data_IF_954252435379
#
_entry.id   IF_954252435379
#
_cell.length_a   1.000
_cell.length_b   1.000
_cell.length_c   1.000
_cell.angle_alpha   90.00
_cell.angle_beta   90.00
_cell.angle_gamma   90.00
#
_symmetry.space_group_name_H-M   'P 1'
#
loop_
_entity.id
_entity.type
_entity.pdbx_description
1 polymer ?
#
# COMPACT_ATOMS: atom_id res chain seq x y z
N UNK A 1 0.02 -13.54 6.26
CA UNK A 1 -1.26 -13.86 5.96
C UNK A 1 -1.96 -12.59 7.21
N UNK A 2 -2.66 -12.02 6.30
CA UNK A 2 -3.64 -10.75 6.88
C UNK A 2 -5.28 -11.62 7.36
N UNK A 3 -5.93 -11.14 8.27
CA UNK A 3 -7.00 -11.72 9.07
C UNK A 3 -7.41 -10.20 8.98
N UNK A 4 -9.25 -10.51 8.40
CA UNK A 4 -10.16 -9.25 8.47
C UNK A 4 -11.29 -9.80 9.50
N UNK A 5 -11.40 -8.11 10.18
CA UNK A 5 -12.31 -8.56 11.11
C UNK A 5 -13.70 -7.12 10.71
N UNK A 6 -14.92 -7.46 10.63
CA UNK A 6 -15.38 -6.86 10.33
C UNK A 6 -16.62 -6.08 11.89
N UNK A 7 -17.35 -4.86 11.70
CA UNK A 7 -17.85 -4.76 12.63
C UNK A 7 -18.76 -5.94 13.39
N UNK A 8 -19.31 -5.19 15.02
CA UNK A 8 -18.92 -5.90 16.16
C UNK A 8 -19.61 -7.21 16.58
N UNK A 9 -20.18 -7.62 15.43
CA UNK A 9 -20.68 -9.13 15.89
C UNK A 9 -20.48 -10.28 14.90
N UNK A 10 -19.24 -10.07 13.88
CA UNK A 10 -18.90 -11.54 12.94
C UNK A 10 -17.65 -11.24 12.32
N UNK A 11 -16.45 -12.44 13.34
CA UNK A 11 -15.41 -12.45 12.78
C UNK A 11 -15.50 -13.47 12.35
N UNK A 12 -14.86 -13.25 10.58
CA UNK A 12 -14.51 -13.90 9.33
C UNK A 12 -13.29 -14.66 9.46
N UNK A 13 -13.04 -15.94 9.59
CA UNK A 13 -11.36 -16.17 9.65
C UNK A 13 -11.02 -16.91 8.32
N UNK A 14 -10.02 -16.19 7.55
CA UNK A 14 -9.16 -16.98 6.43
C UNK A 14 -7.89 -17.62 7.26
N UNK A 15 -7.87 -18.63 7.45
CA UNK A 15 -6.32 -19.74 7.87
C UNK A 15 -6.20 -20.28 6.93
N UNK A 16 -4.42 -20.12 6.45
CA UNK A 16 -3.74 -21.73 6.63
C UNK A 16 -2.21 -21.28 7.62
N UNK A 17 -2.10 -22.57 8.07
CA UNK A 17 -1.14 -23.43 9.42
C UNK A 17 -0.18 -22.27 9.27
N UNK A 18 0.49 -22.55 10.52
CA UNK A 18 1.54 -22.37 12.10
C UNK A 18 2.93 -22.10 10.82
N UNK A 19 3.92 -21.33 12.20
CA UNK A 19 4.85 -21.41 12.79
C UNK A 19 4.95 -20.37 13.53
N UNK A 20 5.46 -20.20 14.55
CA UNK A 20 6.20 -19.53 15.74
C UNK A 20 7.64 -19.22 15.26
N UNK A 21 8.75 -18.45 15.51
CA UNK A 21 9.80 -18.34 15.95
C UNK A 21 10.46 -16.89 16.35
N UNK A 22 11.04 -17.11 17.05
CA UNK A 22 11.78 -16.08 18.16
C UNK A 22 12.96 -15.77 17.81
N UNK A 23 13.09 -14.59 17.05
CA UNK A 23 14.90 -14.37 16.88
C UNK A 23 15.08 -12.41 16.90
N UNK A 24 16.27 -12.45 17.56
CA UNK A 24 17.01 -11.04 17.91
C UNK A 24 17.17 -10.03 16.54
N UNK A 25 16.66 -8.96 16.60
CA UNK A 25 17.11 -7.59 15.11
C UNK A 25 18.48 -6.95 15.82
N UNK A 26 19.55 -7.80 15.14
CA UNK A 26 20.58 -6.82 14.72
C UNK A 26 19.96 -5.49 13.96
N UNK A 27 20.25 -4.58 13.97
CA UNK A 27 19.73 -3.59 13.01
C UNK A 27 20.77 -3.37 12.23
N UNK A 28 20.68 -3.51 10.84
CA UNK A 28 21.22 -3.12 9.81
C UNK A 28 20.81 -2.36 9.13
N UNK A 29 20.86 -1.07 9.11
CA UNK A 29 20.21 0.30 8.25
C UNK A 29 20.78 0.24 6.74
N UNK A 30 19.65 -0.58 6.07
CA UNK A 30 20.09 -1.00 4.40
C UNK A 30 19.51 0.77 4.36
N UNK A 31 20.52 1.19 3.65
CA UNK A 31 20.64 2.68 2.75
C UNK A 31 20.52 2.08 1.57
N UNK A 32 19.26 2.13 0.93
CA UNK A 32 19.45 1.67 -0.47
C UNK A 32 19.83 3.06 -1.32
N UNK A 33 21.24 2.69 -1.83
CA UNK A 33 22.07 3.77 -2.81
C UNK A 33 21.26 3.86 -4.18
N UNK A 34 20.14 4.40 -4.39
CA UNK A 34 19.73 4.72 -5.85
C UNK A 34 21.09 4.90 -6.78
N UNK A 35 21.33 4.16 -7.47
CA UNK A 35 22.15 4.19 -8.65
C UNK A 35 21.13 5.40 -9.51
N UNK A 36 22.03 6.50 -10.06
CA UNK A 36 21.15 6.61 -11.50
C UNK A 36 21.71 6.24 -12.82
N UNK A 37 21.26 5.22 -13.06
CA UNK A 37 21.92 4.65 -14.16
C UNK A 37 21.37 5.60 -15.55
N UNK A 38 20.80 6.11 -15.39
CA UNK A 38 20.32 7.40 -16.57
C UNK A 38 20.37 8.91 -16.09
N UNK A 39 21.17 9.59 -16.24
CA UNK A 39 20.63 11.46 -16.02
C UNK A 39 19.51 11.94 -16.51
N UNK A 40 18.82 11.77 -15.54
CA UNK A 40 17.17 11.72 -15.60
C UNK A 40 17.61 13.72 -15.39
N UNK A 41 18.53 14.46 -15.81
CA UNK A 41 18.31 15.82 -15.90
C UNK A 41 18.21 16.40 -14.86
N UNK A 42 17.82 16.15 -13.68
CA UNK A 42 17.50 16.33 -11.98
C UNK A 42 18.97 16.74 -11.23
N UNK A 43 18.96 18.27 -11.55
CA UNK A 43 19.97 18.98 -11.00
C UNK A 43 19.74 18.75 -9.00
N UNK A 44 20.79 17.82 -8.61
CA UNK A 44 20.66 17.79 -6.85
C UNK A 44 21.13 19.07 -5.77
N UNK A 45 21.34 19.51 -6.36
CA UNK A 45 21.88 21.24 -5.61
C UNK A 45 20.80 22.16 -6.07
N UNK A 46 19.95 21.83 -6.83
CA UNK A 46 18.89 22.51 -7.24
C UNK A 46 17.76 22.30 -7.72
N UNK A 47 16.96 21.08 -7.05
CA UNK A 47 15.87 20.38 -6.70
C UNK A 47 14.67 21.00 -6.41
N UNK A 48 14.68 22.44 -6.51
CA UNK A 48 13.42 23.29 -5.83
C UNK A 48 13.84 24.80 -6.04
N UNK A 49 12.74 25.21 -7.07
CA UNK A 49 12.90 26.68 -7.22
C UNK A 49 11.84 27.92 -6.41
N UNK A 50 12.08 29.11 -5.89
CA UNK A 50 11.51 29.79 -5.18
C UNK A 50 10.50 30.35 -6.09
N UNK A 51 8.79 30.65 -6.17
CA UNK A 51 7.86 30.70 -6.60
C UNK A 51 6.96 32.02 -6.16
N UNK A 52 7.49 32.08 -4.65
CA UNK A 52 6.79 33.15 -3.86
C UNK A 52 8.10 33.60 -3.06
N UNK A 53 8.64 34.82 -2.99
CA UNK A 53 9.43 35.04 -2.15
C UNK A 53 9.30 35.89 -0.55
N UNK A 54 7.43 35.84 -0.65
CA UNK A 54 7.28 36.57 0.47
C UNK A 54 6.54 35.57 1.01
N UNK A 55 5.98 34.38 0.89
CA UNK A 55 5.56 33.47 1.55
C UNK A 55 6.15 32.15 1.40
N UNK A 56 7.80 32.47 0.94
CA UNK A 56 8.55 31.20 0.32
C UNK A 56 8.19 30.16 -0.35
N UNK A 57 7.10 30.50 -0.69
CA UNK A 57 6.72 28.79 -1.51
C UNK A 57 7.76 28.49 -3.01
N UNK A 58 8.10 27.10 -2.72
CA UNK A 58 8.84 26.40 -3.48
C UNK A 58 8.37 25.48 -4.28
N UNK A 59 9.04 25.24 -5.16
CA UNK A 59 8.17 24.37 -6.44
C UNK A 59 9.37 23.57 -6.82
N UNK A 60 9.14 22.34 -7.27
CA UNK A 60 10.35 21.75 -7.59
C UNK A 60 10.54 22.15 -9.21
N UNK A 61 12.24 22.42 -9.36
CA UNK A 61 12.69 22.15 -10.72
C UNK A 61 12.28 21.76 -12.16
N UNK A 62 11.94 20.94 -11.84
CA UNK A 62 11.20 19.92 -13.24
C UNK A 62 10.02 20.68 -13.80
N UNK A 63 9.49 21.23 -12.81
CA UNK A 63 8.19 21.96 -13.31
C UNK A 63 8.54 23.05 -13.60
N UNK A 64 8.23 23.63 -15.01
CA UNK A 64 8.41 24.99 -15.56
C UNK A 64 7.42 25.01 -16.27
N UNK A 65 6.50 25.93 -15.18
CA UNK A 65 4.85 26.59 -15.62
C UNK A 65 4.11 25.44 -16.77
N UNK A 66 4.56 24.12 -16.44
CA UNK A 66 3.50 22.80 -16.88
C UNK A 66 2.16 23.10 -16.05
N UNK A 67 0.65 22.71 -16.18
CA UNK A 67 -0.13 22.40 -15.65
C UNK A 67 0.55 20.88 -15.00
N UNK A 68 0.71 20.55 -14.37
CA UNK A 68 1.01 19.00 -13.91
C UNK A 68 -0.57 18.48 -14.27
N UNK A 69 -1.66 18.97 -14.12
CA UNK A 69 -2.87 17.82 -14.50
C UNK A 69 -2.96 17.86 -16.18
N UNK A 70 -2.60 19.19 -17.17
CA UNK A 70 -1.92 18.93 -18.92
C UNK A 70 -0.92 17.73 -19.10
N UNK A 71 0.18 17.97 -17.91
CA UNK A 71 1.40 16.92 -18.51
C UNK A 71 1.08 15.39 -18.04
N UNK A 72 0.36 14.91 -16.69
CA UNK A 72 0.05 13.54 -16.66
C UNK A 72 -0.85 13.34 -17.75
N UNK A 73 -1.51 14.13 -17.97
CA UNK A 73 -2.78 13.39 -18.98
C UNK A 73 -2.53 13.60 -20.41
N UNK A 74 -1.05 13.91 -20.56
CA UNK A 74 -0.43 13.38 -21.63
C UNK A 74 0.89 12.56 -21.62
N UNK A 75 1.34 12.26 -20.41
CA UNK A 75 2.10 11.41 -20.52
C UNK A 75 2.10 10.01 -19.79
N UNK A 76 0.66 10.04 -18.83
CA UNK A 76 0.21 8.76 -18.82
C UNK A 76 -1.43 8.74 -18.97
N UNK A 77 -1.90 8.79 -20.21
CA UNK A 77 -3.62 9.27 -20.80
C UNK A 77 -4.38 8.82 -19.90
N UNK A 78 -3.88 7.44 -19.70
CA UNK A 78 -4.81 6.14 -19.39
C UNK A 78 -4.70 6.00 -18.03
N UNK A 79 -4.01 6.82 -16.82
CA UNK A 79 -4.44 7.06 -15.50
C UNK A 79 -4.68 7.54 -14.53
N UNK A 80 -6.27 7.42 -14.42
CA UNK A 80 -7.13 8.67 -14.10
C UNK A 80 -7.45 8.10 -12.19
N UNK A 81 -7.03 7.65 -12.27
CA UNK A 81 -7.28 6.57 -10.48
C UNK A 81 -5.74 6.15 -10.13
N UNK A 82 -5.49 5.97 -8.70
CA UNK A 82 -4.61 5.04 -8.22
C UNK A 82 -4.31 3.98 -8.62
N UNK A 83 -5.35 2.96 -9.10
CA UNK A 83 -6.08 1.89 -9.63
C UNK A 83 -5.39 1.37 -10.98
N UNK A 84 -5.33 2.39 -11.61
CA UNK A 84 -4.75 2.17 -13.14
C UNK A 84 -3.34 2.43 -13.13
N UNK A 85 -2.66 2.64 -12.30
CA UNK A 85 -1.65 3.19 -12.33
C UNK A 85 -0.45 1.64 -12.33
N UNK A 86 -1.23 0.62 -11.56
CA UNK A 86 -0.95 -0.85 -11.42
C UNK A 86 -1.24 -1.96 -12.88
N UNK A 87 -2.66 -0.86 -13.78
CA UNK A 87 -2.79 -1.57 -14.92
C UNK A 87 -1.79 -1.56 -15.77
N UNK A 88 -1.60 0.20 -16.17
CA UNK A 88 -0.85 0.39 -16.94
C UNK A 88 0.60 0.23 -16.74
N UNK A 89 1.76 0.28 -15.70
CA UNK A 89 2.46 -0.68 -15.07
C UNK A 89 2.74 -2.07 -15.74
N UNK A 90 1.68 -3.21 -15.89
CA UNK A 90 1.55 -4.28 -16.33
C UNK A 90 1.93 -4.05 -17.65
N UNK A 91 1.29 -3.21 -18.04
CA UNK A 91 1.81 -2.96 -20.24
C UNK A 91 2.66 -2.51 -20.22
N UNK A 92 3.12 -1.02 -19.66
CA UNK A 92 4.48 -0.96 -19.85
C UNK A 92 6.07 -1.99 -19.46
N UNK A 93 6.00 -2.46 -18.81
CA UNK A 93 6.67 -3.65 -18.68
C UNK A 93 6.14 -4.94 -19.13
N UNK A 94 5.49 -4.87 -19.70
CA UNK A 94 5.29 -6.54 -20.69
C UNK A 94 5.24 -7.56 -19.66
N UNK A 95 4.02 -7.23 -18.20
CA UNK A 95 3.87 -8.60 -16.89
C UNK A 95 5.60 -8.54 -16.62
N UNK A 96 6.15 -7.09 -16.47
CA UNK A 96 7.87 -7.83 -15.26
C UNK A 96 7.57 -7.52 -13.81
N UNK A 97 8.75 -7.49 -13.60
CA UNK A 97 8.43 -7.81 -11.73
C UNK A 97 7.79 -6.50 -11.58
N UNK A 98 7.07 -6.68 -10.03
CA UNK A 98 5.88 -5.74 -9.52
C UNK A 98 6.37 -5.44 -8.13
N UNK A 99 6.28 -6.64 -7.48
CA UNK A 99 6.49 -7.15 -5.93
C UNK A 99 7.55 -7.68 -5.59
N UNK A 100 8.41 -7.18 -4.91
CA UNK A 100 9.63 -8.41 -4.26
C UNK A 100 9.48 -8.52 -2.97
N UNK A 101 9.86 -9.67 -2.09
CA UNK A 101 9.16 -9.96 -1.00
C UNK A 101 10.47 -10.99 -1.03
N UNK A 102 10.74 -11.46 0.45
CA UNK A 102 11.92 -12.41 0.99
C UNK A 102 10.77 -13.59 1.87
N UNK A 103 10.55 -14.78 1.29
CA UNK A 103 9.97 -15.62 1.41
C UNK A 103 10.34 -16.21 2.87
N UNK A 104 9.59 -16.02 4.23
CA UNK A 104 10.21 -16.80 5.77
C UNK A 104 10.85 -18.10 5.52
N UNK A 105 10.14 -18.81 4.63
CA UNK A 105 10.93 -20.14 4.44
C UNK A 105 11.79 -19.90 3.76
N UNK A 106 12.84 -19.08 2.52
CA UNK A 106 13.77 -19.20 2.48
C UNK A 106 15.11 -18.54 2.96
N UNK A 107 15.55 -20.03 3.12
CA UNK A 107 16.88 -20.31 3.85
C UNK A 107 18.24 -18.72 3.63
N UNK A 108 17.82 -18.62 1.95
CA UNK A 108 18.57 -17.85 0.87
C UNK A 108 18.66 -16.77 0.87
N UNK A 109 17.72 -15.88 1.93
CA UNK A 109 16.86 -14.55 1.49
C UNK A 109 16.54 -14.30 0.30
N UNK A 110 16.89 -14.93 -0.52
CA UNK A 110 16.58 -14.29 -2.12
C UNK A 110 14.84 -13.71 -2.04
N UNK A 111 15.26 -12.52 -2.80
CA UNK A 111 14.26 -11.23 -3.18
C UNK A 111 13.55 -12.24 -4.13
N UNK A 112 12.03 -12.78 -3.95
CA UNK A 112 10.79 -13.52 -5.26
C UNK A 112 10.12 -12.17 -4.87
N UNK A 113 9.63 -11.98 -6.60
CA UNK A 113 9.33 -11.31 -7.35
C UNK A 113 8.04 -11.65 -8.01
N UNK A 114 6.74 -11.09 -7.65
CA UNK A 114 5.79 -10.99 -8.21
C UNK A 114 5.26 -10.18 -9.58
N UNK A 115 4.88 -11.16 -10.61
CA UNK A 115 4.52 -10.28 -11.86
C UNK A 115 3.49 -8.99 -11.56
N UNK A 116 3.36 -8.12 -12.46
CA UNK A 116 2.08 -7.23 -12.24
C UNK A 116 0.78 -7.46 -12.74
N UNK A 117 0.38 -8.83 -13.21
CA UNK A 117 -0.72 -10.08 -13.79
C UNK A 117 -0.59 -11.06 -12.29
N UNK A 118 -0.08 -11.23 -11.88
CA UNK A 118 -0.01 -12.13 -10.17
C UNK A 118 -0.31 -10.94 -9.13
N UNK A 119 -0.01 -9.85 -9.08
CA UNK A 119 -0.58 -8.88 -8.41
C UNK A 119 -1.24 -8.09 -8.29
N UNK A 120 -2.37 -8.14 -9.70
CA UNK A 120 -3.36 -7.66 -10.23
C UNK A 120 -4.77 -8.67 -9.51
N UNK A 121 -4.43 -10.19 -10.10
CA UNK A 121 -5.09 -11.01 -9.62
C UNK A 121 -5.36 -11.46 -7.98
N UNK A 122 -4.48 -11.47 -7.25
CA UNK A 122 -4.95 -11.38 -5.82
C UNK A 122 -5.37 -9.83 -5.07
N UNK A 123 -5.29 -9.02 -5.90
CA UNK A 123 -5.69 -7.46 -5.31
C UNK A 123 -7.14 -7.65 -5.99
N UNK A 124 -7.59 -8.04 -7.13
CA UNK A 124 -8.82 -8.44 -7.52
C UNK A 124 -9.53 -9.24 -6.56
N UNK A 125 -9.16 -10.47 -6.28
CA UNK A 125 -9.86 -11.25 -5.70
C UNK A 125 -9.76 -10.88 -4.03
N UNK A 126 -9.12 -9.83 -3.44
CA UNK A 126 -9.18 -9.54 -2.14
C UNK A 126 -10.34 -8.47 -2.25
N UNK A 127 -10.53 -7.64 -3.46
CA UNK A 127 -11.18 -6.11 -3.68
C UNK A 127 -12.67 -7.01 -4.10
N UNK A 128 -12.94 -7.80 -4.98
CA UNK A 128 -14.14 -8.78 -4.92
C UNK A 128 -14.79 -9.47 -3.50
N UNK A 129 -13.68 -9.81 -2.85
CA UNK A 129 -14.54 -10.52 -1.64
C UNK A 129 -15.14 -9.20 -0.83
N UNK A 130 -14.60 -8.33 -0.70
CA UNK A 130 -14.58 -6.86 -0.33
C UNK A 130 -16.05 -6.31 -0.71
N UNK A 131 -16.18 -6.37 -1.75
CA UNK A 131 -17.37 -5.81 -2.21
C UNK A 131 -18.80 -6.72 -2.04
N UNK A 132 -17.81 -7.91 -2.00
CA UNK A 132 -19.74 -9.52 -2.56
C UNK A 132 -19.74 -10.01 -0.59
N UNK A 133 -18.79 -9.72 -0.06
CA UNK A 133 -19.22 -10.54 1.12
C UNK A 133 -19.19 -9.42 1.98
N UNK A 134 -18.52 -8.41 1.94
CA UNK A 134 -18.48 -7.59 2.88
C UNK A 134 -19.61 -6.29 3.13
N UNK A 135 -20.27 -6.22 1.75
CA UNK A 135 -20.98 -5.39 1.08
C UNK A 135 -20.60 -4.15 1.16
N UNK A 136 -19.40 -3.51 0.91
CA UNK A 136 -18.73 -2.07 1.02
C UNK A 136 -19.18 -1.62 -0.55
N UNK A 137 -19.66 -0.39 0.22
CA UNK A 137 -20.22 0.35 -1.00
C UNK A 137 -18.53 1.81 -1.50
N UNK A 138 -18.62 1.69 -2.76
CA UNK A 138 -17.51 2.34 -2.96
C UNK A 138 -17.99 4.03 -2.80
N UNK A 139 -16.81 4.35 -2.88
CA UNK A 139 -16.41 5.90 -2.58
C UNK A 139 -17.18 6.42 -1.50
N UNK A 140 -17.24 5.43 -0.19
CA UNK A 140 -17.98 5.39 0.82
C UNK A 140 -17.62 4.27 2.03
N UNK A 141 -17.20 3.31 2.27
CA UNK A 141 -16.69 2.34 2.73
C UNK A 141 -15.77 2.78 2.95
N UNK A 142 -14.79 2.33 4.51
CA UNK A 142 -13.44 2.58 4.81
C UNK A 142 -13.11 1.28 5.12
N UNK A 143 -11.72 1.27 4.33
CA UNK A 143 -10.98 0.03 5.17
C UNK A 143 -9.52 0.20 5.33
N UNK A 144 -10.32 -0.24 6.97
CA UNK A 144 -8.74 0.19 7.98
C UNK A 144 -7.38 -1.37 7.80
N UNK A 145 -6.46 -0.45 7.65
CA UNK A 145 -5.53 -1.82 7.51
C UNK A 145 -4.28 -1.24 8.53
N UNK A 146 -4.47 -2.81 9.03
CA UNK A 146 -2.74 -2.96 10.20
C UNK A 146 -1.91 -4.04 10.30
N UNK A 147 -1.03 -3.63 8.85
CA UNK A 147 0.08 -4.69 8.56
C UNK A 147 1.42 -4.04 9.19
N UNK A 148 2.26 -5.09 9.24
CA UNK A 148 3.27 -4.98 9.20
C UNK A 148 3.98 -5.07 7.29
N UNK A 149 5.13 -4.58 7.29
CA UNK A 149 5.35 -4.35 5.73
C UNK A 149 5.57 -5.70 5.27
N UNK A 150 4.86 -6.28 4.59
CA UNK A 150 4.60 -7.81 3.38
C UNK A 150 3.62 -7.36 2.20
N UNK A 151 3.65 -8.40 1.27
CA UNK A 151 2.90 -8.50 0.36
C UNK A 151 1.25 -8.24 -0.19
N UNK A 152 0.78 -8.95 1.20
CA UNK A 152 -0.49 -8.69 1.54
C UNK A 152 -1.00 -7.56 1.72
N UNK A 153 -0.47 -6.28 2.61
CA UNK A 153 -0.93 -5.29 2.59
C UNK A 153 -1.20 -4.47 1.35
N UNK A 154 -0.26 -4.40 0.22
CA UNK A 154 0.09 -3.60 -0.99
C UNK A 154 -1.24 -4.47 -1.47
N UNK A 155 -1.66 -5.77 -1.51
CA UNK A 155 -2.95 -6.70 -2.36
C UNK A 155 -4.15 -6.08 -2.09
N UNK A 156 -4.24 -5.39 -0.42
CA UNK A 156 -5.22 -5.11 0.32
C UNK A 156 -5.59 -3.51 -0.72
N UNK A 157 -4.46 -2.87 -0.53
CA UNK A 157 -4.34 -1.63 -0.98
C UNK A 157 -5.04 -1.41 -1.96
N UNK A 158 -4.45 -1.99 -3.00
CA UNK A 158 -4.27 -1.88 -4.61
C UNK A 158 -5.56 -2.67 -4.60
N UNK A 159 -6.27 -3.60 -4.45
CA UNK A 159 -7.86 -3.88 -4.41
C UNK A 159 -9.07 -2.68 -3.90
N UNK A 160 -8.09 -2.05 -3.01
CA UNK A 160 -9.26 -1.14 -2.21
C UNK A 160 -8.99 0.04 -3.34
N UNK A 161 -8.27 0.52 -4.48
CA UNK A 161 -8.41 1.26 -5.44
C UNK A 161 -9.03 0.69 -6.43
N UNK A 162 -9.19 -0.38 -7.11
CA UNK A 162 -9.31 -0.75 -7.50
C UNK A 162 -11.14 -1.12 -7.68
N UNK A 163 -11.63 -1.12 -6.60
CA UNK A 163 -12.91 -1.44 -6.32
C UNK A 163 -14.14 -0.10 -5.29
N UNK A 164 -12.80 1.48 -5.34
CA UNK A 164 -13.33 3.03 -4.71
C UNK A 164 -13.31 2.64 -3.82
N UNK A 165 -12.72 1.86 -2.74
CA UNK A 165 -13.04 1.78 -1.14
C UNK A 165 -11.73 2.93 -0.68
N UNK A 166 -12.00 3.41 0.28
CA UNK A 166 -10.60 4.64 0.58
C UNK A 166 -10.19 3.34 2.25
N UNK A 167 -8.81 3.81 1.58
CA UNK A 167 -7.87 3.33 2.74
C UNK A 167 -7.80 4.01 4.05
N UNK A 168 -7.55 2.73 5.10
CA UNK A 168 -7.18 3.48 5.98
C UNK A 168 -5.51 3.16 6.77
N UNK A 169 -4.67 4.04 6.57
CA UNK A 169 -3.24 2.89 7.05
C UNK A 169 -2.88 3.23 8.13
N UNK A 170 -2.95 2.54 9.19
CA UNK A 170 -2.74 2.58 10.81
C UNK A 170 -1.08 1.75 11.17
N UNK A 171 -0.44 2.37 11.60
CA UNK A 171 0.82 1.77 12.22
C UNK A 171 0.61 0.59 13.52
N UNK A 172 1.35 -0.25 12.83
CA UNK A 172 1.74 -1.64 13.82
C UNK A 172 1.84 -1.38 15.25
N UNK A 173 2.50 -0.09 15.52
CA UNK A 173 3.22 -0.10 16.77
C UNK A 173 2.05 0.38 17.97
N UNK A 174 0.96 0.57 17.35
CA UNK A 174 -0.36 1.05 18.18
C UNK A 174 -0.40 0.00 18.84
N UNK A 175 -0.96 -0.07 20.39
CA UNK A 175 -1.50 -1.00 21.06
C UNK A 175 -3.15 -0.95 20.56
N UNK A 176 -3.75 -2.40 21.11
CA UNK A 176 -5.26 -2.34 20.56
C UNK A 176 -6.16 -1.47 20.78
N UNK A 177 -6.03 -0.84 21.99
CA UNK A 177 -6.81 0.43 22.06
C UNK A 177 -6.67 1.49 21.86
N UNK A 178 -5.62 1.67 20.99
CA UNK A 178 -5.46 2.98 20.25
C UNK A 178 -5.85 2.55 18.74
N UNK A 179 -5.37 1.62 18.40
CA UNK A 179 -6.25 0.69 17.14
C UNK A 179 -7.33 0.93 16.91
N UNK A 180 -8.36 0.23 17.94
CA UNK A 180 -9.59 0.44 18.30
C UNK A 180 -10.59 1.95 18.28
N UNK A 181 -9.66 2.68 18.97
CA UNK A 181 -10.20 4.21 19.05
C UNK A 181 -10.15 5.03 17.68
N UNK A 182 -8.86 4.70 16.62
CA UNK A 182 -8.76 5.01 15.49
C UNK A 182 -9.94 4.59 14.61
N UNK A 183 -10.43 3.32 14.54
CA UNK A 183 -11.34 2.42 13.75
C UNK A 183 -12.38 3.27 13.79
N UNK A 184 -12.42 3.37 15.18
CA UNK A 184 -14.12 4.18 15.73
C UNK A 184 -13.95 6.05 15.31
N UNK A 185 -13.23 6.60 15.17
CA UNK A 185 -12.90 7.71 14.91
C UNK A 185 -12.73 7.85 13.16
N UNK A 186 -12.24 7.32 12.88
CA UNK A 186 -11.77 7.25 11.16
C UNK A 186 -13.54 6.52 10.87
N UNK A 187 -13.99 5.95 11.35
CA UNK A 187 -15.91 5.17 10.77
C UNK A 187 -15.00 4.36 9.86
N UNK A 188 -14.19 3.15 9.67
CA UNK A 188 -13.73 2.19 9.85
C UNK A 188 -14.89 1.26 9.18
N UNK A 189 -15.18 0.46 8.17
CA UNK A 189 -16.25 -0.50 8.20
C UNK A 189 -15.23 -1.84 8.29
N UNK A 190 -14.31 -1.72 7.90
CA UNK A 190 -13.69 -3.42 8.07
C UNK A 190 -12.35 -2.76 8.51
N UNK A 191 -11.83 -3.73 9.31
CA UNK A 191 -10.65 -3.48 9.60
C UNK A 191 -9.70 -4.41 9.28
N UNK A 192 -8.67 -4.80 8.44
CA UNK A 192 -8.06 -5.85 8.02
C UNK A 192 -6.56 -5.53 9.45
N UNK A 193 -5.98 -6.76 9.53
CA UNK A 193 -4.97 -7.29 10.94
C UNK A 193 -3.71 -8.18 10.33
N UNK A 194 -2.78 -8.43 10.23
CA UNK A 194 -1.87 -9.25 10.18
C UNK A 194 -1.72 -10.33 10.94
N UNK A 195 -2.15 -10.34 11.81
CA UNK A 195 -1.98 -10.98 13.34
C UNK A 195 -3.07 -10.54 14.13
N UNK A 196 -4.00 -11.62 14.32
CA UNK A 196 -5.28 -11.22 15.87
C UNK A 196 -4.48 -10.76 16.78
N UNK A 197 -3.51 -11.31 17.10
CA UNK A 197 -3.07 -11.00 18.53
C UNK A 197 -2.89 -9.01 18.76
N UNK A 198 -2.79 -8.93 17.45
CA UNK A 198 -2.95 -7.10 18.17
C UNK A 198 -4.57 -6.56 18.22
N UNK A 199 -5.42 -7.32 17.89
CA UNK A 199 -6.75 -6.83 18.56
C UNK A 199 -7.05 -7.84 19.33
N UNK A 200 -6.48 -8.82 20.26
CA UNK A 200 -6.91 -9.90 21.44
C UNK A 200 -7.06 -9.39 22.87
N UNK A 201 -6.27 -8.33 23.08
CA UNK A 201 -6.62 -8.16 24.55
C UNK A 201 -7.65 -7.53 24.40
N UNK A 202 -8.40 -7.16 24.07
CA UNK A 202 -9.65 -6.46 23.70
C UNK A 202 -10.86 -7.58 24.40
N UNK A 203 -11.20 -7.78 25.69
CA UNK A 203 -12.32 -8.70 25.99
C UNK A 203 -13.46 -7.77 26.20
#
# INVERSE_FOLDING_TARGET
>A
MLRCVLKPNNICTISFLRSISLTHINKSTYKARIQREHDDGIDINHQTTEIDSKEHIRRCTLHKDVDLYSYYNKTCPNVRTLGDGLFEGCIASNDGPCMGYISPDDSSKTIQWLSYSQVIEKSRYIGSYLWTKTKLIPMKSKVAIVSSNRPEYLFVEQGCYMYGFLVVSLYTTFDAKTIMNLVKRTGADVLIVDNFKRIQSIK
#
